data_IF_877242502015
#
_entry.id   IF_877242502015
#
_cell.length_a   1.000
_cell.length_b   1.000
_cell.length_c   1.000
_cell.angle_alpha   90.00
_cell.angle_beta   90.00
_cell.angle_gamma   90.00
#
_symmetry.space_group_name_H-M   'P 1'
#
loop_
_entity.id
_entity.type
_entity.pdbx_description
1 polymer ?
#
# COMPACT_ATOMS: atom_id res chain seq x y z
N UNK A 1 18.15 29.42 48.98
CA UNK A 1 16.99 30.03 47.87
C UNK A 1 16.99 29.85 46.14
N UNK A 2 18.21 30.81 46.03
CA UNK A 2 18.18 30.26 44.58
C UNK A 2 18.63 29.51 43.55
N UNK A 3 18.89 28.62 44.49
CA UNK A 3 19.37 27.34 43.31
C UNK A 3 17.69 26.69 43.34
N UNK A 4 17.14 26.55 44.17
CA UNK A 4 15.65 25.70 44.22
C UNK A 4 14.96 26.13 42.82
N UNK A 5 14.46 27.74 43.55
CA UNK A 5 13.84 28.40 42.17
C UNK A 5 14.57 28.20 40.48
N UNK A 6 16.15 28.19 40.51
CA UNK A 6 16.24 27.92 39.39
C UNK A 6 15.87 26.71 38.42
N UNK A 7 15.98 25.92 39.59
CA UNK A 7 15.63 24.23 39.13
C UNK A 7 13.88 23.96 38.61
N UNK A 8 13.12 25.11 39.41
CA UNK A 8 11.89 24.79 39.42
C UNK A 8 11.53 25.78 37.96
N UNK A 9 12.15 26.68 37.38
CA UNK A 9 12.06 27.40 36.50
C UNK A 9 12.23 26.60 35.18
N UNK A 10 13.18 25.39 35.47
CA UNK A 10 13.90 24.96 34.13
C UNK A 10 12.90 23.70 34.30
N UNK A 11 12.41 22.98 35.11
CA UNK A 11 11.41 21.69 35.25
C UNK A 11 10.18 22.72 34.39
N UNK A 12 9.44 23.61 34.91
CA UNK A 12 8.56 24.38 34.35
C UNK A 12 8.50 24.29 33.04
N UNK A 13 9.65 25.19 32.14
CA UNK A 13 10.07 25.18 30.81
C UNK A 13 9.96 23.89 30.14
N UNK A 14 10.45 22.78 30.81
CA UNK A 14 10.23 21.57 30.27
C UNK A 14 8.93 20.82 29.70
N UNK A 15 8.51 20.97 30.60
CA UNK A 15 6.84 20.62 30.79
C UNK A 15 6.23 21.44 29.69
N UNK A 16 6.30 22.81 29.67
CA UNK A 16 5.72 23.60 28.58
C UNK A 16 5.92 23.30 27.10
N UNK A 17 7.12 22.45 27.30
CA UNK A 17 7.95 22.43 26.12
C UNK A 17 6.76 21.09 24.96
N UNK A 18 7.14 19.75 26.25
CA UNK A 18 6.33 18.74 25.91
C UNK A 18 4.61 18.53 25.48
N UNK A 19 4.09 19.90 26.18
CA UNK A 19 2.74 19.81 25.58
C UNK A 19 2.21 20.88 24.28
N UNK A 20 3.40 21.79 23.90
CA UNK A 20 3.51 22.05 22.66
C UNK A 20 4.19 21.15 21.95
N UNK A 21 4.52 20.18 22.04
CA UNK A 21 4.88 19.17 21.01
C UNK A 21 3.79 17.69 21.00
N UNK A 22 2.77 17.63 21.73
CA UNK A 22 1.55 16.97 21.82
C UNK A 22 -0.06 17.35 21.54
N UNK A 23 0.42 18.29 20.44
CA UNK A 23 -0.68 18.86 19.42
C UNK A 23 -0.62 17.67 18.42
N UNK A 24 -1.73 16.93 18.34
CA UNK A 24 -2.32 16.13 17.11
C UNK A 24 -2.01 17.21 16.26
N UNK A 25 -1.39 17.19 14.70
CA UNK A 25 -1.62 17.71 13.54
C UNK A 25 -3.60 17.80 13.41
N UNK A 26 -4.17 18.82 13.84
CA UNK A 26 -5.26 19.10 13.42
C UNK A 26 -5.33 19.46 12.16
N UNK A 27 -5.45 18.04 11.80
CA UNK A 27 -5.79 17.43 10.04
C UNK A 27 -7.09 18.69 10.01
N UNK A 28 -7.08 19.69 9.59
CA UNK A 28 -8.25 20.96 9.05
C UNK A 28 -9.07 19.80 7.63
N UNK A 29 -10.18 19.47 7.57
CA UNK A 29 -10.63 19.40 6.30
C UNK A 29 -10.11 20.56 5.45
N UNK A 30 -9.65 20.31 4.53
CA UNK A 30 -9.35 20.81 3.40
C UNK A 30 -10.35 21.26 2.62
N UNK A 31 -10.88 22.38 2.88
CA UNK A 31 -12.24 22.88 1.95
C UNK A 31 -12.19 22.57 0.10
N UNK A 32 -12.28 21.33 -0.41
CA UNK A 32 -12.48 21.06 -1.30
C UNK A 32 -13.17 21.96 -2.42
N UNK A 33 -13.80 22.85 -1.89
CA UNK A 33 -14.53 24.13 -2.65
C UNK A 33 -13.77 25.52 -3.20
N UNK A 34 -12.40 24.99 -3.88
CA UNK A 34 -11.86 25.74 -4.66
C UNK A 34 -11.64 25.75 -6.16
N UNK A 35 -12.67 26.31 -6.59
CA UNK A 35 -12.81 26.50 -8.01
C UNK A 35 -11.36 26.34 -8.77
N UNK A 36 -10.43 26.05 -8.81
CA UNK A 36 -9.08 25.76 -9.68
C UNK A 36 -9.61 26.79 -10.72
N UNK A 37 -9.32 27.83 -10.61
CA UNK A 37 -9.57 28.78 -11.08
C UNK A 37 -8.48 28.96 -12.23
N UNK A 38 -7.89 27.86 -13.20
CA UNK A 38 -7.08 27.63 -14.18
C UNK A 38 -6.86 28.89 -14.89
N UNK A 39 -5.94 28.80 -15.64
CA UNK A 39 -5.73 29.76 -16.57
C UNK A 39 -7.02 29.58 -17.70
N UNK A 40 -7.96 31.04 -17.70
CA UNK A 40 -9.16 30.76 -18.47
C UNK A 40 -8.85 30.63 -19.77
N UNK A 41 -8.99 29.90 -20.88
CA UNK A 41 -8.72 29.75 -22.41
C UNK A 41 -10.15 30.81 -22.74
N UNK A 42 -10.23 31.56 -23.26
CA UNK A 42 -11.28 32.08 -24.02
C UNK A 42 -11.13 31.59 -25.56
N UNK A 43 -12.13 31.43 -26.24
CA UNK A 43 -12.73 30.81 -27.30
C UNK A 43 -13.55 32.03 -27.90
N UNK A 44 -12.91 32.80 -29.32
CA UNK A 44 -13.84 33.73 -29.78
C UNK A 44 -14.89 32.82 -30.63
N UNK A 45 -16.06 33.39 -30.32
CA UNK A 45 -16.91 32.23 -31.41
C UNK A 45 -18.00 34.09 -31.61
N UNK A 46 -18.34 34.49 -33.31
CA UNK A 46 -18.93 35.39 -33.78
C UNK A 46 -19.13 36.75 -32.72
N UNK A 47 -17.24 36.88 -32.70
CA UNK A 47 -17.06 38.36 -32.26
C UNK A 47 -17.47 38.33 -30.76
N UNK A 48 -17.91 37.66 -30.14
CA UNK A 48 -18.09 37.64 -28.13
C UNK A 48 -16.92 36.10 -27.57
N UNK A 49 -16.65 36.81 -26.45
CA UNK A 49 -15.64 35.80 -25.93
C UNK A 49 -16.42 34.53 -25.20
N UNK A 50 -16.13 33.44 -25.27
CA UNK A 50 -16.84 32.46 -24.48
C UNK A 50 -15.05 31.84 -23.36
N UNK A 51 -15.67 32.23 -22.28
CA UNK A 51 -14.81 30.97 -21.00
C UNK A 51 -14.83 30.05 -20.76
N UNK A 52 -13.62 28.67 -21.18
CA UNK A 52 -13.96 27.48 -20.75
C UNK A 52 -13.05 26.87 -19.84
N UNK A 53 -13.70 26.10 -19.31
CA UNK A 53 -13.27 25.60 -18.15
C UNK A 53 -13.19 24.07 -18.23
N UNK A 54 -11.57 23.05 -18.52
CA UNK A 54 -11.79 22.20 -18.93
C UNK A 54 -11.43 21.46 -17.42
N UNK A 55 -12.42 20.68 -16.88
CA UNK A 55 -12.98 20.20 -15.52
C UNK A 55 -12.02 18.73 -15.64
N UNK A 56 -11.40 18.48 -14.52
CA UNK A 56 -10.69 17.19 -14.36
C UNK A 56 -11.40 16.10 -13.99
N UNK A 57 -11.73 15.05 -14.80
CA UNK A 57 -11.88 13.62 -15.11
C UNK A 57 -12.58 12.98 -13.63
N UNK A 58 -13.54 12.87 -13.26
CA UNK A 58 -14.05 12.37 -12.31
C UNK A 58 -14.34 10.64 -12.40
N UNK A 59 -13.61 9.54 -11.75
CA UNK A 59 -13.86 8.50 -11.64
C UNK A 59 -14.81 7.87 -10.89
N UNK A 60 -16.15 7.63 -11.32
CA UNK A 60 -17.20 7.62 -10.64
C UNK A 60 -17.46 6.15 -10.31
N UNK A 61 -16.67 5.53 -8.83
CA UNK A 61 -16.57 4.57 -8.39
C UNK A 61 -17.80 3.84 -7.38
N UNK A 62 -18.73 3.10 -8.80
CA UNK A 62 -19.96 2.06 -7.63
C UNK A 62 -19.37 1.08 -7.11
N UNK A 63 -20.28 1.10 -5.64
CA UNK A 63 -19.86 0.28 -4.40
C UNK A 63 -20.12 -1.43 -5.47
N UNK A 64 -19.01 -2.33 -5.11
CA UNK A 64 -19.23 -4.05 -5.08
C UNK A 64 -20.53 -4.38 -4.58
N UNK A 65 -21.15 -4.78 -5.57
CA UNK A 65 -22.36 -5.64 -4.98
C UNK A 65 -22.01 -6.83 -4.75
N UNK A 66 -22.01 -7.81 -4.10
CA UNK A 66 -21.57 -9.17 -4.24
C UNK A 66 -23.03 -10.05 -3.92
N UNK A 67 -23.11 -10.95 -5.04
CA UNK A 67 -23.75 -12.31 -5.01
C UNK A 67 -23.57 -13.52 -3.79
N UNK A 68 -22.07 -13.69 -4.03
CA UNK A 68 -21.53 -14.58 -3.24
C UNK A 68 -21.63 -13.87 -1.33
N UNK A 69 -21.74 -14.35 -0.94
CA UNK A 69 -21.55 -14.07 0.43
C UNK A 69 -19.71 -14.72 1.22
N UNK A 70 -19.52 -15.44 0.44
CA UNK A 70 -17.96 -15.90 0.18
C UNK A 70 -16.60 -14.84 -0.05
N UNK A 71 -17.27 -14.65 -1.56
CA UNK A 71 -16.62 -13.40 -1.80
C UNK A 71 -16.54 -12.41 -1.19
N UNK A 72 -17.30 -11.46 -0.68
CA UNK A 72 -18.10 -10.52 0.20
C UNK A 72 -17.23 -10.84 1.74
N UNK A 73 -17.12 -11.81 1.95
CA UNK A 73 -15.98 -12.00 2.91
C UNK A 73 -14.40 -11.68 2.77
N UNK A 74 -14.15 -12.07 1.51
CA UNK A 74 -13.22 -12.33 0.93
C UNK A 74 -12.29 -10.43 0.72
N UNK A 75 -13.52 -9.77 0.20
CA UNK A 75 -12.89 -8.29 -0.22
C UNK A 75 -12.84 -8.03 1.16
N UNK A 76 -13.82 -8.28 2.10
CA UNK A 76 -13.42 -7.23 3.48
C UNK A 76 -12.29 -8.04 4.25
N UNK A 77 -11.94 -8.96 4.30
CA UNK A 77 -10.50 -9.38 4.45
C UNK A 77 -9.45 -8.61 3.64
N UNK A 78 -9.46 -8.93 2.46
CA UNK A 78 -8.52 -8.23 1.71
C UNK A 78 -8.37 -6.83 2.08
N UNK A 79 -9.59 -6.11 1.64
CA UNK A 79 -9.58 -4.49 2.49
C UNK A 79 -8.70 -4.17 3.90
N UNK A 80 -8.82 -4.75 4.77
CA UNK A 80 -8.05 -4.75 6.22
C UNK A 80 -6.59 -4.92 5.64
N UNK A 81 -6.20 -6.13 4.96
CA UNK A 81 -5.27 -5.99 4.81
C UNK A 81 -4.30 -4.99 3.56
N UNK A 82 -5.42 -4.86 2.65
CA UNK A 82 -4.98 -3.34 1.78
C UNK A 82 -4.64 -2.30 2.49
N UNK A 83 -5.68 -1.61 3.59
CA UNK A 83 -4.95 -0.75 4.80
C UNK A 83 -4.04 -0.62 5.28
N UNK A 84 -3.57 -2.09 5.48
CA UNK A 84 -2.31 -2.25 6.91
C UNK A 84 -1.35 -1.70 5.86
N UNK A 85 -0.98 -2.67 4.63
CA UNK A 85 0.22 -2.75 3.84
C UNK A 85 0.12 -1.55 3.33
N UNK A 86 -0.72 -0.52 3.10
CA UNK A 86 -0.83 0.66 1.61
C UNK A 86 0.86 1.74 2.23
N UNK A 87 0.89 2.06 3.51
CA UNK A 87 1.78 3.04 3.92
C UNK A 87 2.56 2.58 4.31
N UNK A 88 3.19 1.32 3.78
CA UNK A 88 4.42 0.60 3.77
C UNK A 88 4.68 0.63 1.90
N UNK A 89 4.17 0.72 1.63
CA UNK A 89 4.29 0.03 -0.26
C UNK A 89 4.48 1.71 -0.92
N UNK A 90 3.59 3.13 -0.18
CA UNK A 90 4.05 4.11 -0.35
C UNK A 90 5.09 4.48 0.01
N UNK A 91 5.33 4.45 1.18
CA UNK A 91 6.92 4.69 1.74
C UNK A 91 7.82 4.26 0.65
N UNK A 92 8.18 2.75 0.60
CA UNK A 92 9.33 1.60 -0.46
C UNK A 92 9.27 2.25 -1.81
N UNK A 93 8.28 2.77 -2.43
CA UNK A 93 7.86 3.43 -3.53
C UNK A 93 8.72 4.96 -3.43
N UNK A 94 8.42 5.95 -2.42
CA UNK A 94 9.08 7.02 -2.51
C UNK A 94 10.63 7.16 -1.89
N UNK A 95 11.10 5.85 -1.42
CA UNK A 95 12.43 5.61 -0.91
C UNK A 95 13.13 5.22 -2.31
N UNK A 96 12.15 4.42 -3.00
CA UNK A 96 13.38 3.87 -4.35
C UNK A 96 13.16 5.36 -5.65
N UNK A 97 12.29 6.44 -5.81
CA UNK A 97 12.19 7.39 -6.22
C UNK A 97 13.65 8.03 -5.75
N UNK A 98 13.88 8.31 -3.89
CA UNK A 98 14.70 9.00 -3.81
C UNK A 98 16.19 8.38 -4.03
N UNK A 99 16.21 7.00 -4.05
CA UNK A 99 17.17 6.32 -4.27
C UNK A 99 17.67 6.78 -5.80
N UNK A 100 16.87 6.14 -6.90
CA UNK A 100 17.45 6.62 -8.23
C UNK A 100 17.84 8.26 -8.14
N UNK A 101 16.85 9.33 -7.82
CA UNK A 101 17.63 10.66 -8.17
C UNK A 101 19.20 11.17 -7.56
N UNK A 102 19.65 10.29 -6.24
CA UNK A 102 20.35 9.75 -5.88
C UNK A 102 21.57 9.46 -6.13
N UNK A 103 21.39 7.41 -6.65
CA UNK A 103 22.17 7.31 -7.77
C UNK A 103 22.59 7.94 -8.76
N UNK A 104 21.44 8.70 -9.58
CA UNK A 104 22.03 9.75 -10.58
C UNK A 104 22.59 10.75 -10.49
N UNK A 105 22.82 11.77 -9.37
CA UNK A 105 23.62 12.49 -9.03
C UNK A 105 25.23 12.44 -8.94
N UNK A 106 25.65 10.50 -9.03
CA UNK A 106 26.57 10.07 -8.70
C UNK A 106 27.48 9.77 -10.03
N UNK A 107 28.43 10.71 -10.37
CA UNK A 107 29.59 10.50 -11.46
C UNK A 107 30.57 9.56 -11.41
N UNK A 108 30.80 8.97 -10.41
CA UNK A 108 31.87 7.47 -10.56
C UNK A 108 31.63 6.32 -10.24
N UNK A 109 31.79 5.41 -10.81
CA UNK A 109 31.12 3.89 -10.80
C UNK A 109 31.73 3.19 -9.57
N UNK A 110 32.59 4.32 -8.87
CA UNK A 110 32.41 3.28 -7.35
C UNK A 110 31.87 3.82 -6.43
N UNK A 111 31.79 5.31 -6.17
CA UNK A 111 30.74 5.63 -5.67
C UNK A 111 29.84 5.21 -5.79
N UNK A 112 29.05 5.28 -7.10
CA UNK A 112 28.13 4.30 -7.38
C UNK A 112 27.34 3.34 -6.38
N UNK A 113 28.34 2.37 -6.68
CA UNK A 113 28.89 1.51 -6.06
C UNK A 113 28.46 1.24 -4.88
N UNK A 114 29.45 1.97 -4.47
CA UNK A 114 29.71 2.12 -2.46
C UNK A 114 27.84 2.63 -1.88
N UNK A 115 27.56 3.95 -2.68
CA UNK A 115 26.27 4.49 -2.42
C UNK A 115 25.10 2.96 -2.46
N UNK A 116 24.86 2.79 -3.83
CA UNK A 116 23.81 1.36 -3.44
C UNK A 116 23.91 0.72 -2.62
N UNK A 117 25.47 0.08 -2.19
CA UNK A 117 25.21 -0.82 -1.13
C UNK A 117 24.63 -0.67 0.52
N UNK A 118 25.01 1.14 0.59
CA UNK A 118 25.03 1.45 1.93
C UNK A 118 23.48 1.40 2.03
N UNK A 119 22.40 1.68 0.92
CA UNK A 119 21.06 2.19 0.78
C UNK A 119 20.79 0.26 0.72
N UNK A 120 21.38 -0.35 0.27
CA UNK A 120 20.70 -1.90 0.19
C UNK A 120 20.88 -2.14 1.78
N UNK A 121 22.08 -1.83 1.39
CA UNK A 121 21.99 -2.81 3.86
C UNK A 121 21.22 -2.03 4.61
N UNK A 122 20.82 -0.80 4.21
CA UNK A 122 19.63 -0.26 4.87
C UNK A 122 18.10 -0.43 4.30
N UNK A 123 17.98 -0.90 3.22
CA UNK A 123 16.61 -0.73 3.11
C UNK A 123 16.21 -2.31 3.39
N UNK A 124 17.54 -2.87 2.91
CA UNK A 124 17.42 -4.69 3.59
C UNK A 124 17.07 -4.97 5.17
N UNK A 125 17.56 -4.25 5.82
CA UNK A 125 17.33 -4.30 7.61
C UNK A 125 16.05 -3.70 7.73
N UNK A 126 15.36 -2.77 7.50
CA UNK A 126 14.20 -1.54 7.73
C UNK A 126 13.00 -2.55 7.28
N UNK A 127 13.36 -2.56 5.81
CA UNK A 127 12.14 -3.46 4.99
C UNK A 127 12.21 -4.98 5.52
N UNK A 128 13.22 -5.86 5.58
CA UNK A 128 12.73 -7.04 6.29
C UNK A 128 12.13 -7.10 8.14
N UNK A 129 12.88 -5.99 8.54
CA UNK A 129 12.31 -5.83 9.39
C UNK A 129 10.26 -5.77 9.83
N UNK A 130 9.99 -4.68 8.14
CA UNK A 130 8.45 -4.41 8.65
C UNK A 130 8.03 -5.62 7.93
N UNK A 131 8.71 -5.96 6.45
CA UNK A 131 8.03 -7.80 6.17
C UNK A 131 7.96 -8.61 7.21
N UNK A 132 8.64 -9.06 8.28
CA UNK A 132 8.34 -9.97 9.29
C UNK A 132 6.81 -9.71 10.11
N UNK A 133 6.86 -8.62 9.82
CA UNK A 133 5.23 -7.60 10.59
C UNK A 133 4.00 -8.34 9.78
N UNK A 134 4.28 -8.63 8.63
CA UNK A 134 3.11 -9.41 7.53
C UNK A 134 2.80 -10.83 7.75
N UNK A 135 2.14 -11.20 7.52
CA UNK A 135 1.66 -12.78 7.01
C UNK A 135 1.82 -12.73 5.33
N UNK A 136 2.03 -13.83 5.50
CA UNK A 136 2.47 -14.05 3.87
C UNK A 136 1.77 -13.48 2.66
N UNK A 137 0.18 -13.53 2.96
CA UNK A 137 -0.48 -12.86 1.92
C UNK A 137 -0.75 -11.48 1.76
N UNK A 138 -0.30 -10.82 3.30
CA UNK A 138 0.22 -9.59 3.52
C UNK A 138 1.31 -8.96 2.55
N UNK A 139 2.73 -10.08 2.64
CA UNK A 139 3.32 -9.48 1.99
C UNK A 139 3.52 -10.06 0.46
N UNK A 140 2.48 -10.82 -0.35
CA UNK A 140 2.11 -10.78 -1.27
C UNK A 140 1.44 -9.39 -2.14
N UNK A 141 0.59 -8.51 -1.13
CA UNK A 141 -0.09 -7.83 -1.70
C UNK A 141 0.82 -6.56 -1.72
N UNK A 142 1.75 -6.45 -0.49
CA UNK A 142 2.87 -5.60 -0.56
C UNK A 142 3.74 -5.39 -1.82
N UNK A 143 4.74 -6.51 -2.09
CA UNK A 143 4.75 -6.90 -3.80
C UNK A 143 3.91 -6.15 -4.82
N UNK A 144 2.84 -6.73 -4.94
CA UNK A 144 1.75 -6.08 -6.34
C UNK A 144 1.84 -4.66 -6.03
N UNK A 145 1.34 -4.01 -4.80
CA UNK A 145 1.11 -2.44 -4.68
C UNK A 145 2.72 -2.07 -4.76
N UNK A 146 4.20 -2.07 -4.86
CA UNK A 146 5.31 -2.05 -5.42
C UNK A 146 5.27 -2.04 -6.87
N UNK A 147 4.92 -2.79 -7.16
CA UNK A 147 4.82 -3.02 -8.76
C UNK A 147 3.75 -1.83 -9.46
N UNK A 148 2.54 -2.03 -8.73
CA UNK A 148 1.41 -0.63 -9.18
C UNK A 148 2.43 0.82 -8.81
N UNK A 149 3.18 0.80 -7.53
CA UNK A 149 3.80 2.55 -7.66
C UNK A 149 5.36 2.17 -8.47
N UNK A 150 5.55 1.64 -8.81
CA UNK A 150 6.87 1.90 -9.83
C UNK A 150 7.01 0.94 -11.09
N UNK A 151 6.06 0.80 -11.31
CA UNK A 151 5.86 -0.35 -12.63
C UNK A 151 6.76 -1.10 -13.07
N UNK A 152 7.75 -1.94 -12.22
CA UNK A 152 8.92 -2.49 -12.15
C UNK A 152 8.62 -3.89 -10.63
N UNK A 153 8.71 -4.53 -11.45
CA UNK A 153 8.34 -5.95 -10.39
C UNK A 153 9.14 -6.00 -9.23
N UNK A 154 9.00 -6.52 -8.10
CA UNK A 154 10.18 -6.46 -7.09
C UNK A 154 11.37 -6.70 -6.86
N UNK A 155 10.99 -8.17 -7.91
CA UNK A 155 12.25 -9.28 -8.27
C UNK A 155 13.19 -7.95 -9.58
N UNK A 156 13.05 -7.35 -10.54
CA UNK A 156 13.52 -6.23 -10.85
C UNK A 156 14.28 -5.49 -10.62
N UNK A 157 13.69 -4.48 -8.96
CA UNK A 157 14.35 -3.85 -8.47
C UNK A 157 14.99 -3.98 -7.56
N UNK A 158 15.29 -5.44 -6.96
CA UNK A 158 16.22 -5.89 -6.46
C UNK A 158 17.05 -6.27 -7.43
N UNK A 159 16.98 -7.04 -8.36
CA UNK A 159 18.37 -7.49 -9.68
C UNK A 159 18.97 -6.23 -9.74
N UNK A 160 18.11 -5.10 -10.17
CA UNK A 160 18.90 -3.92 -10.35
C UNK A 160 19.79 -2.91 -9.51
N UNK A 161 19.89 -3.63 -8.10
CA UNK A 161 20.79 -2.98 -7.27
C UNK A 161 21.79 -3.48 -7.20
N UNK A 162 22.27 -4.80 -8.24
CA UNK A 162 23.61 -5.55 -7.72
C UNK A 162 24.32 -5.59 -6.18
N UNK A 163 24.76 -7.23 -6.05
CA UNK A 163 24.51 -8.32 -6.10
C UNK A 163 24.85 -8.85 -5.01
N UNK A 164 23.50 -9.50 -4.40
CA UNK A 164 24.30 -9.77 -2.77
C UNK A 164 22.68 -9.86 -2.36
N UNK A 165 21.78 -8.95 -2.45
CA UNK A 165 20.27 -9.10 -2.08
C UNK A 165 19.87 -10.35 -2.14
N UNK A 166 19.90 -10.77 -3.52
CA UNK A 166 18.66 -11.90 -4.28
C UNK A 166 19.10 -13.23 -3.44
N UNK A 167 20.42 -13.64 -2.98
CA UNK A 167 20.53 -14.96 -2.30
C UNK A 167 20.13 -14.85 -0.99
N UNK A 168 19.93 -13.81 -0.45
CA UNK A 168 19.96 -13.81 1.32
C UNK A 168 18.07 -13.93 1.27
N UNK A 169 17.47 -13.34 0.64
CA UNK A 169 15.95 -12.98 0.41
C UNK A 169 15.43 -14.53 -0.23
N UNK A 170 15.77 -15.17 -0.96
CA UNK A 170 15.72 -16.37 -1.38
C UNK A 170 16.00 -17.33 -0.57
N UNK A 171 17.42 -17.19 0.09
CA UNK A 171 17.65 -18.67 1.28
C UNK A 171 16.85 -19.10 2.30
N UNK A 172 15.87 -17.68 2.78
CA UNK A 172 14.49 -18.21 4.22
C UNK A 172 13.92 -18.30 3.62
N UNK A 173 12.97 -17.85 2.20
CA UNK A 173 11.34 -17.44 1.90
C UNK A 173 11.77 -18.45 0.98
N UNK A 174 12.48 -18.75 0.52
CA UNK A 174 12.51 -18.79 -1.13
C UNK A 174 11.67 -19.20 -2.47
N UNK A 175 10.84 -20.49 -1.93
CA UNK A 175 10.03 -21.14 -3.49
C UNK A 175 8.79 -19.96 -3.77
N UNK A 176 8.09 -19.64 -2.60
CA UNK A 176 6.55 -19.15 -2.58
C UNK A 176 7.08 -17.43 -2.28
N UNK A 177 7.97 -16.76 -1.98
CA UNK A 177 8.64 -15.67 -2.46
C UNK A 177 9.22 -15.50 -3.58
N UNK A 178 9.64 -15.97 -4.39
CA UNK A 178 10.26 -15.83 -4.90
C UNK A 178 9.45 -15.62 -6.52
N UNK A 179 8.21 -17.01 -6.69
CA UNK A 179 6.85 -16.50 -7.70
C UNK A 179 6.44 -14.78 -7.57
N UNK A 180 6.16 -14.73 -6.23
CA UNK A 180 5.40 -13.63 -5.62
C UNK A 180 6.21 -12.46 -5.95
N UNK A 181 7.39 -12.10 -5.91
CA UNK A 181 8.34 -10.97 -6.36
C UNK A 181 8.22 -10.90 -7.98
N UNK A 182 8.23 -11.81 -8.78
CA UNK A 182 7.92 -11.99 -10.22
C UNK A 182 6.70 -11.71 -10.72
N UNK A 183 5.51 -11.79 -9.85
CA UNK A 183 4.02 -11.03 -9.98
C UNK A 183 4.32 -9.94 -10.24
N UNK A 184 3.49 -9.38 -11.39
CA UNK A 184 2.87 -7.71 -12.15
C UNK A 184 1.48 -8.21 -11.09
N UNK A 185 1.12 -6.93 -10.70
CA UNK A 185 0.41 -6.20 -10.68
C UNK A 185 -0.92 -6.07 -11.70
N UNK A 186 -2.07 -6.26 -12.20
CA UNK A 186 -2.61 -6.32 -13.41
C UNK A 186 -4.19 -6.66 -12.74
N UNK A 187 -4.50 -5.43 -12.52
CA UNK A 187 -6.28 -5.16 -12.23
C UNK A 187 -7.37 -5.41 -13.34
N UNK A 188 -6.63 -5.20 -14.88
CA UNK A 188 -7.37 -5.66 -15.80
C UNK A 188 -7.50 -7.33 -16.04
N UNK A 189 -7.03 -8.55 -15.60
CA UNK A 189 -6.57 -9.60 -15.88
C UNK A 189 -7.00 -10.59 -14.64
N UNK A 190 -6.58 -9.94 -13.34
CA UNK A 190 -6.37 -10.95 -12.35
C UNK A 190 -7.83 -9.85 -11.15
N UNK A 191 -8.65 -10.86 -11.16
CA UNK A 191 -10.05 -10.32 -9.95
C UNK A 191 -9.52 -9.67 -8.96
N UNK A 192 -8.40 -10.87 -7.95
CA UNK A 192 -8.07 -10.24 -7.10
C UNK A 192 -7.12 -8.61 -6.72
N UNK A 193 -6.42 -8.61 -7.83
CA UNK A 193 -5.99 -7.50 -8.21
C UNK A 193 -6.51 -6.29 -8.09
N UNK A 194 -7.95 -6.44 -9.21
CA UNK A 194 -8.68 -5.19 -9.53
C UNK A 194 -9.65 -5.58 -8.14
N UNK A 195 -9.87 -5.99 -7.05
CA UNK A 195 -10.19 -5.82 -5.79
C UNK A 195 -9.53 -5.17 -4.90
N UNK A 196 -8.12 -5.46 -4.79
CA UNK A 196 -6.79 -4.10 -4.76
C UNK A 196 -7.05 -2.65 -5.15
N UNK A 197 -7.36 -2.53 -6.25
CA UNK A 197 -7.53 -1.20 -6.91
C UNK A 197 -9.08 -0.81 -6.27
N UNK A 198 -9.94 -1.38 -6.29
CA UNK A 198 -11.21 -0.82 -5.86
C UNK A 198 -11.34 -0.65 -4.75
N UNK A 199 -10.53 -1.40 -3.19
CA UNK A 199 -9.97 -0.51 -2.15
C UNK A 199 -9.41 0.26 -2.32
N UNK A 200 -7.96 0.34 -2.68
CA UNK A 200 -7.40 1.53 -2.62
C UNK A 200 -8.14 3.04 -3.24
N UNK A 201 -8.73 3.02 -4.56
CA UNK A 201 -9.33 4.14 -5.33
C UNK A 201 -10.60 4.38 -4.23
N UNK A 202 -11.84 3.44 -3.80
CA UNK A 202 -12.37 3.67 -2.75
C UNK A 202 -11.80 4.68 -1.21
N UNK A 203 -10.68 3.81 -0.85
CA UNK A 203 -10.02 4.29 0.13
C UNK A 203 -9.51 5.86 0.03
N UNK A 204 -8.70 5.98 -1.03
CA UNK A 204 -8.47 7.81 -1.28
C UNK A 204 -9.40 8.46 -1.63
N UNK A 205 -10.89 8.30 -2.36
CA UNK A 205 -11.65 9.11 -1.92
C UNK A 205 -12.66 9.35 -1.15
N UNK A 206 -12.66 8.65 -0.01
CA UNK A 206 -12.87 8.52 1.32
C UNK A 206 -11.67 9.37 2.35
N UNK A 207 -10.69 9.66 1.85
CA UNK A 207 -9.25 10.25 2.27
C UNK A 207 -9.12 9.69 3.84
N UNK A 208 -9.17 7.77 3.76
CA UNK A 208 -9.45 6.99 4.71
C UNK A 208 -7.27 6.50 4.25
N UNK A 209 -6.78 6.57 3.10
CA UNK A 209 -5.75 6.81 2.79
C UNK A 209 -4.90 7.65 1.74
N UNK A 210 -3.43 8.11 1.99
CA UNK A 210 -2.77 8.74 1.75
C UNK A 210 -2.85 8.66 0.35
N UNK A 211 -3.33 9.46 -0.89
CA UNK A 211 -3.18 9.22 -2.54
C UNK A 211 -1.83 8.79 -2.69
N UNK A 212 -1.93 8.32 -3.67
CA UNK A 212 -0.81 8.18 -4.46
C UNK A 212 -0.59 7.30 -5.63
N UNK A 213 -0.56 8.32 -7.15
CA UNK A 213 -0.79 7.54 -8.66
C UNK A 213 -0.11 6.64 -8.78
N UNK A 214 -0.95 5.73 -9.56
CA UNK A 214 -0.43 4.15 -9.87
C UNK A 214 1.09 5.05 -11.03
N UNK A 215 2.16 4.55 -10.78
CA UNK A 215 3.20 4.13 -12.07
C UNK A 215 2.35 3.70 -13.40
N UNK A 216 1.94 2.63 -13.42
CA UNK A 216 1.35 1.90 -14.37
C UNK A 216 -0.53 2.51 -14.23
N UNK A 217 -0.56 2.47 -16.07
CA UNK A 217 -2.40 3.01 -16.20
C UNK A 217 -2.94 1.45 -16.71
N UNK A 218 -4.22 1.83 -16.00
CA UNK A 218 -5.06 0.63 -16.14
C UNK A 218 -6.17 1.12 -16.25
N UNK A 219 -7.51 0.72 -16.86
CA UNK A 219 -8.62 0.99 -17.26
C UNK A 219 -9.66 -0.02 -15.93
N UNK A 220 -10.29 0.89 -15.08
CA UNK A 220 -11.35 0.34 -13.80
C UNK A 220 -12.47 0.07 -14.39
N UNK A 221 -12.93 0.36 -15.66
CA UNK A 221 -13.86 -0.37 -16.15
C UNK A 221 -13.68 -1.91 -16.45
N UNK A 222 -12.76 -1.87 -17.55
CA UNK A 222 -12.07 -3.07 -17.75
C UNK A 222 -12.00 -4.32 -16.69
N UNK A 223 -11.53 -3.63 -15.43
CA UNK A 223 -11.58 -4.31 -14.65
C UNK A 223 -12.51 -5.29 -13.88
N UNK A 224 -13.54 -4.03 -13.73
CA UNK A 224 -15.00 -3.68 -13.35
C UNK A 224 -15.97 -5.09 -14.07
N UNK A 225 -15.59 -5.28 -14.89
CA UNK A 225 -16.12 -6.08 -16.22
C UNK A 225 -15.73 -7.09 -16.11
N UNK A 226 -14.29 -7.51 -15.91
CA UNK A 226 -13.67 -8.77 -15.42
C UNK A 226 -13.76 -9.31 -14.44
N UNK A 227 -14.49 -7.98 -13.24
CA UNK A 227 -15.11 -8.71 -11.92
C UNK A 227 -16.68 -9.44 -11.56
N UNK A 228 -17.35 -8.48 -12.72
CA UNK A 228 -18.69 -8.82 -12.95
C UNK A 228 -18.94 -10.54 -13.36
N UNK A 229 -17.85 -10.79 -14.88
CA UNK A 229 -18.09 -12.07 -15.40
C UNK A 229 -17.21 -12.80 -14.33
N UNK A 230 -16.21 -12.27 -13.84
CA UNK A 230 -16.19 -13.57 -12.70
C UNK A 230 -17.07 -14.42 -11.51
N UNK A 231 -17.83 -13.30 -10.89
CA UNK A 231 -19.21 -13.17 -10.32
C UNK A 231 -20.22 -14.44 -10.61
N UNK A 232 -20.35 -14.28 -12.02
CA UNK A 232 -21.58 -14.34 -12.83
C UNK A 232 -21.25 -16.03 -12.91
N UNK A 233 -19.26 -15.91 -13.52
CA UNK A 233 -19.40 -17.61 -13.82
C UNK A 233 -19.00 -18.17 -12.10
N UNK A 234 -19.53 -17.76 -10.98
CA UNK A 234 -19.30 -18.74 -9.97
C UNK A 234 -19.96 -19.60 -9.75
N UNK A 235 -19.62 -20.93 -9.32
CA UNK A 235 -20.65 -22.26 -9.39
C UNK A 235 -22.02 -21.77 -8.03
N UNK A 236 -22.82 -22.84 -8.40
CA UNK A 236 -23.78 -22.39 -7.40
C UNK A 236 -23.43 -22.89 -6.28
N UNK A 237 -22.95 -23.81 -5.96
CA UNK A 237 -22.71 -24.44 -4.64
C UNK A 237 -21.31 -23.60 -3.99
N UNK A 238 -20.58 -22.65 -4.60
CA UNK A 238 -19.63 -21.65 -4.49
C UNK A 238 -19.65 -21.55 -3.07
N UNK A 239 -20.36 -20.91 -2.52
CA UNK A 239 -20.27 -19.86 -0.96
C UNK A 239 -20.49 -21.67 -0.29
N UNK A 240 -20.85 -22.25 -0.21
CA UNK A 240 -21.55 -23.74 0.41
C UNK A 240 -20.06 -24.38 0.42
N UNK A 241 -19.53 -24.54 -0.54
CA UNK A 241 -18.09 -25.25 -0.33
C UNK A 241 -17.09 -24.34 0.28
N UNK A 242 -16.87 -23.19 0.12
CA UNK A 242 -15.95 -22.49 0.15
C UNK A 242 -15.98 -21.73 1.87
N UNK A 243 -16.93 -21.93 2.30
CA UNK A 243 -17.54 -21.50 3.60
C UNK A 243 -17.65 -22.57 4.59
N UNK A 244 -17.74 -23.80 4.17
CA UNK A 244 -17.01 -24.92 4.76
C UNK A 244 -15.78 -25.24 4.94
N UNK A 245 -14.90 -24.89 4.30
CA UNK A 245 -13.73 -25.10 3.56
C UNK A 245 -13.04 -24.16 4.81
N UNK A 246 -13.65 -23.22 4.92
CA UNK A 246 -13.14 -22.00 5.86
C UNK A 246 -13.38 -22.39 7.29
N UNK A 247 -14.70 -22.83 7.29
CA UNK A 247 -15.40 -23.65 8.93
C UNK A 247 -13.78 -24.19 9.38
N UNK A 248 -13.41 -25.27 8.61
CA UNK A 248 -12.83 -26.28 9.02
C UNK A 248 -11.51 -26.25 8.91
N UNK A 249 -10.86 -24.97 8.19
CA UNK A 249 -9.70 -24.36 8.47
C UNK A 249 -9.14 -23.77 10.43
N UNK A 250 -10.61 -22.58 9.48
CA UNK A 250 -10.25 -22.29 11.81
C UNK A 250 -10.41 -23.40 12.77
N UNK A 251 -11.36 -24.15 12.55
CA UNK A 251 -11.46 -25.53 13.79
C UNK A 251 -10.17 -25.73 13.71
N UNK A 252 -9.01 -26.32 12.76
CA UNK A 252 -8.16 -27.39 12.87
C UNK A 252 -6.91 -26.23 13.61
N UNK A 253 -6.84 -24.72 13.29
CA UNK A 253 -6.03 -23.69 13.80
C UNK A 253 -6.63 -23.07 15.02
N UNK A 254 -7.73 -23.40 15.50
CA UNK A 254 -8.36 -23.16 17.49
C UNK A 254 -7.78 -24.49 17.90
N UNK A 255 -8.14 -25.95 17.19
CA UNK A 255 -7.31 -26.89 18.06
C UNK A 255 -5.78 -26.85 18.07
N UNK A 256 -5.18 -26.82 16.86
CA UNK A 256 -3.83 -26.70 16.73
C UNK A 256 -3.44 -25.37 18.03
N UNK A 257 -4.04 -24.03 18.04
CA UNK A 257 -3.67 -23.46 19.05
C UNK A 257 -3.91 -23.72 20.88
N UNK A 258 -5.08 -24.16 20.80
CA UNK A 258 -5.34 -25.11 21.86
C UNK A 258 -4.20 -26.16 22.67
N UNK A 259 -4.04 -26.96 21.68
CA UNK A 259 -3.09 -27.60 22.03
C UNK A 259 -2.00 -27.66 22.45
N UNK A 260 -1.04 -26.13 21.72
CA UNK A 260 0.27 -25.46 21.60
C UNK A 260 -0.02 -24.51 23.14
N UNK A 261 -1.53 -23.98 23.94
CA UNK A 261 -1.22 -23.42 24.92
C UNK A 261 -1.44 -24.31 25.90
N UNK A 262 -1.86 -25.53 25.84
CA UNK A 262 -2.11 -26.62 26.88
C UNK A 262 -0.42 -27.41 27.60
N UNK A 263 0.18 -27.51 26.13
CA UNK A 263 1.82 -27.58 26.16
C UNK A 263 2.71 -26.54 26.89
N UNK A 264 2.36 -25.36 26.89
CA UNK A 264 3.08 -24.50 27.48
C UNK A 264 2.72 -24.44 29.21
N UNK A 265 1.35 -24.08 29.33
CA UNK A 265 1.08 -24.54 30.95
C UNK A 265 1.28 -25.68 31.40
N UNK A 266 2.13 -27.25 30.72
CA UNK A 266 2.57 -27.77 31.45
C UNK A 266 4.20 -27.96 31.70
N UNK A 267 4.65 -26.79 30.72
CA UNK A 267 6.17 -26.42 31.23
C UNK A 267 6.64 -25.18 32.32
#
# INVERSE_FOLDING_TARGET
MKLKAFYFIVFSMLIVGYSAAQQPEENLPVEKDSTIVGKREFFYVDGDSLDAIELEDVLLLQKLNFDSKYERIKYLILKRKVRKVWPYAKLAAERLVVLEQRLAKIKTKNDRKRYSRMVEDYIEDEFKKELKKFSKTEGQILIKLIHRQTGQTAFDLLKRLRSGWSAFWFNQTASLFDMSLKQEYNPEKVVEDFYIEDILLNEFINDKLPEQEAAISFDYYKGRELWNRYEENLPEDYDSINMAARAERIRKYKEKKARKARRKSRK
#
